data_IF_375404329836
#
_entry.id   IF_375404329836
#
_cell.length_a   1.000
_cell.length_b   1.000
_cell.length_c   1.000
_cell.angle_alpha   90.00
_cell.angle_beta   90.00
_cell.angle_gamma   90.00
#
_symmetry.space_group_name_H-M   'P 1'
#
loop_
_entity.id
_entity.type
_entity.pdbx_description
1 polymer ?
#
# COMPACT_ATOMS: atom_id res chain seq x y z
N UNK A 1 -12.79 4.21 -22.30
CA UNK A 1 -12.46 4.78 -21.45
C UNK A 1 -10.66 4.64 -20.95
N UNK A 2 -10.32 6.41 -20.88
CA UNK A 2 -8.24 6.23 -20.83
C UNK A 2 -8.74 5.55 -19.53
N UNK A 3 -7.50 4.54 -19.29
CA UNK A 3 -7.11 3.77 -18.18
C UNK A 3 -6.17 4.89 -17.63
N UNK A 4 -6.54 5.49 -16.89
CA UNK A 4 -5.61 7.10 -16.12
C UNK A 4 -4.19 6.02 -16.11
N UNK A 5 -2.87 6.59 -16.90
CA UNK A 5 -2.05 5.52 -16.88
C UNK A 5 -1.62 6.26 -15.05
N UNK A 6 -1.74 5.02 -14.57
CA UNK A 6 -1.37 4.88 -12.39
C UNK A 6 -0.14 5.27 -12.55
N UNK A 7 0.77 6.24 -11.83
CA UNK A 7 1.50 7.03 -12.00
C UNK A 7 2.64 5.99 -10.54
N UNK A 8 2.90 5.30 -10.72
CA UNK A 8 3.38 4.34 -9.70
C UNK A 8 4.87 4.91 -9.36
N UNK A 9 5.06 6.10 -9.75
CA UNK A 9 6.39 6.89 -8.88
C UNK A 9 5.79 8.27 -8.32
N UNK A 10 4.88 8.63 -8.03
CA UNK A 10 4.20 9.81 -7.51
C UNK A 10 3.83 9.63 -6.47
N UNK A 11 3.65 10.36 -5.07
CA UNK A 11 3.22 10.24 -3.60
C UNK A 11 1.62 10.58 -4.16
N UNK A 12 1.10 9.87 -3.47
CA UNK A 12 -0.26 9.62 -3.42
C UNK A 12 -1.22 9.34 -2.00
N UNK A 13 -2.56 9.54 -1.97
CA UNK A 13 -2.99 9.53 -0.44
C UNK A 13 -3.27 7.87 -0.36
N UNK A 14 -2.42 7.18 0.93
CA UNK A 14 -3.11 5.66 0.99
C UNK A 14 -3.90 5.62 2.02
N UNK A 15 -5.23 5.00 1.49
CA UNK A 15 -6.00 4.83 2.83
C UNK A 15 -5.92 4.26 3.85
N UNK A 16 -4.97 3.04 4.17
CA UNK A 16 -4.39 2.41 4.68
C UNK A 16 -3.61 2.97 6.11
N UNK A 17 -3.03 4.17 5.54
CA UNK A 17 -2.06 5.20 6.39
C UNK A 17 -3.39 6.38 6.86
N UNK A 18 -3.60 6.97 6.08
CA UNK A 18 -4.50 7.83 6.18
C UNK A 18 -3.59 9.07 5.56
N UNK A 19 -2.76 9.25 5.29
CA UNK A 19 -1.59 10.14 4.57
C UNK A 19 -1.39 10.05 3.35
N UNK A 20 -0.56 10.83 2.69
CA UNK A 20 0.21 10.59 1.44
C UNK A 20 1.53 10.10 1.74
N UNK A 21 2.03 8.76 0.99
CA UNK A 21 2.79 7.99 0.84
C UNK A 21 3.28 8.10 -0.55
N UNK A 22 4.75 7.74 -0.57
CA UNK A 22 5.46 7.07 -1.97
C UNK A 22 5.27 5.73 -2.28
N UNK A 23 5.65 5.80 -3.62
CA UNK A 23 5.56 4.74 -4.45
C UNK A 23 6.51 3.13 -3.78
N UNK A 24 7.39 3.38 -3.35
CA UNK A 24 8.38 2.95 -2.49
C UNK A 24 7.46 2.11 -1.59
N UNK A 25 7.06 3.30 -0.65
CA UNK A 25 6.49 3.07 1.05
C UNK A 25 4.93 2.19 0.55
N UNK A 26 4.41 2.49 -0.41
CA UNK A 26 3.06 1.30 -0.78
C UNK A 26 3.67 0.28 -1.77
N UNK A 27 4.57 -0.14 -2.34
CA UNK A 27 5.05 -1.44 -2.62
C UNK A 27 5.28 -2.02 -1.51
N UNK A 28 6.48 -1.80 -0.61
CA UNK A 28 7.03 -2.23 0.70
C UNK A 28 5.48 -2.66 1.77
N UNK A 29 4.95 -1.73 2.16
CA UNK A 29 3.48 -2.17 2.55
C UNK A 29 2.68 -3.07 2.00
N UNK A 30 2.47 -3.33 1.00
CA UNK A 30 1.78 -4.52 0.26
C UNK A 30 2.99 -5.75 0.32
N UNK A 31 4.04 -5.93 -0.10
CA UNK A 31 4.75 -6.77 0.50
C UNK A 31 4.24 -7.19 1.45
N UNK A 32 4.57 -6.14 2.70
CA UNK A 32 4.56 -6.96 4.18
C UNK A 32 2.70 -7.33 4.39
N UNK A 33 1.95 -6.85 3.67
CA UNK A 33 0.57 -6.74 4.12
C UNK A 33 0.15 -8.29 3.28
N UNK A 34 0.57 -8.58 2.35
CA UNK A 34 0.58 -9.64 1.44
C UNK A 34 1.30 -11.04 1.73
N UNK A 35 2.31 -11.37 3.47
CA UNK A 35 2.39 -11.47 3.77
C UNK A 35 4.11 -12.17 2.91
N UNK A 36 4.40 -11.89 2.35
CA UNK A 36 5.96 -11.49 1.37
C UNK A 36 7.37 -11.27 2.02
N UNK A 37 6.78 -10.42 2.77
CA UNK A 37 7.95 -9.92 4.35
C UNK A 37 7.20 -9.73 5.60
N UNK A 38 7.73 -9.62 6.69
CA UNK A 38 7.21 -9.49 7.93
C UNK A 38 7.07 -7.98 8.32
N UNK A 39 5.73 -7.83 9.00
CA UNK A 39 5.30 -6.42 8.85
C UNK A 39 6.73 -5.25 9.58
N UNK A 40 7.55 -6.58 10.33
CA UNK A 40 8.04 -5.41 11.07
C UNK A 40 9.80 -4.79 10.18
N UNK A 41 9.62 -5.45 8.75
CA UNK A 41 10.18 -5.22 7.52
C UNK A 41 10.32 -3.43 7.26
N UNK A 42 8.78 -2.91 7.51
CA UNK A 42 8.22 -1.76 6.90
C UNK A 42 7.95 -1.09 8.66
N UNK A 43 9.20 -0.31 8.98
CA UNK A 43 8.12 0.43 10.46
C UNK A 43 7.27 1.53 10.19
N UNK A 44 6.89 2.05 9.12
CA UNK A 44 5.62 2.79 9.27
C UNK A 44 4.65 1.94 9.00
N UNK A 45 4.07 0.12 8.97
CA UNK A 45 3.13 -0.13 9.40
C UNK A 45 2.86 -0.45 10.88
N UNK A 46 4.02 -0.10 11.61
CA UNK A 46 3.57 0.04 12.55
C UNK A 46 2.77 1.21 13.18
N UNK A 47 2.54 1.76 12.43
CA UNK A 47 1.61 3.23 12.63
C UNK A 47 -0.04 2.56 12.79
N UNK A 48 0.15 1.37 11.42
CA UNK A 48 -1.23 0.92 11.30
C UNK A 48 -1.53 0.22 12.09
N UNK A 49 -2.73 0.55 13.33
CA UNK A 49 -3.28 0.02 14.42
C UNK A 49 -4.16 -1.24 13.77
N UNK A 50 -4.66 -1.13 13.08
CA UNK A 50 -5.33 -2.28 12.04
C UNK A 50 -4.55 -3.11 10.66
N UNK A 51 -4.24 -4.19 10.96
CA UNK A 51 -3.12 -4.23 10.05
C UNK A 51 -4.11 -5.06 8.91
N UNK A 52 -5.35 -5.88 9.40
CA UNK A 52 -6.27 -6.19 8.72
C UNK A 52 -6.85 -5.79 7.74
N UNK A 53 -7.73 -4.70 8.02
CA UNK A 53 -8.00 -3.81 7.66
C UNK A 53 -7.08 -3.38 6.30
N UNK A 54 -6.35 -2.64 6.64
CA UNK A 54 -5.12 -2.63 5.65
C UNK A 54 -5.08 -3.13 4.72
N UNK A 55 -4.91 -4.74 4.49
CA UNK A 55 -4.77 -5.45 3.73
C UNK A 55 -6.17 -5.43 3.06
N UNK A 56 -7.27 -5.81 3.44
CA UNK A 56 -8.41 -5.39 2.76
C UNK A 56 -8.77 -4.02 1.84
N UNK A 57 -7.87 -3.02 2.08
CA UNK A 57 -8.01 -1.65 1.74
C UNK A 57 -7.09 -2.12 0.53
N UNK A 58 -5.75 -2.19 0.66
CA UNK A 58 -4.78 -2.78 -0.28
C UNK A 58 -5.47 -3.87 -1.38
N UNK A 59 -5.93 -4.80 -1.18
CA UNK A 59 -6.62 -5.85 -2.12
C UNK A 59 -7.51 -4.96 -2.56
N UNK A 60 -8.48 -3.76 -2.24
CA UNK A 60 -9.18 -3.44 -2.88
C UNK A 60 -8.61 -2.13 -4.23
N UNK A 61 -7.24 -2.06 -3.74
CA UNK A 61 -6.17 -1.04 -4.43
C UNK A 61 -6.07 -1.47 -6.00
N UNK A 62 -6.44 -0.05 -6.77
CA UNK A 62 -5.91 -0.12 -8.30
C UNK A 62 -4.38 -0.63 -8.21
N UNK A 63 -3.32 -0.17 -7.63
CA UNK A 63 -2.04 0.23 -7.20
C UNK A 63 -1.65 -1.56 -6.87
N UNK A 64 -2.63 -2.26 -6.04
CA UNK A 64 -2.30 -3.84 -5.81
C UNK A 64 -2.53 -4.74 -6.62
N UNK A 65 -2.54 -4.86 -7.65
CA UNK A 65 -3.19 -5.12 -8.75
C UNK A 65 -1.69 -5.19 -9.52
N UNK A 66 -0.86 -6.46 -9.00
CA UNK A 66 0.42 -6.23 -9.36
C UNK A 66 0.44 -7.57 -10.65
N UNK A 67 -0.78 -7.04 -11.58
CA UNK A 67 -0.16 -7.86 -12.96
C UNK A 67 1.02 -7.57 -13.87
#
# INVERSE_FOLDING_TARGET
MSKGIIDYEADRYCPAYKKAISADLCYDSLMCLNGSFKISSTPELSEIEDIEAARKRCAECPYSDLE
#
